data_IF_842633765148
#
_entry.id   IF_842633765148
#
_cell.length_a   1.000
_cell.length_b   1.000
_cell.length_c   1.000
_cell.angle_alpha   90.00
_cell.angle_beta   90.00
_cell.angle_gamma   90.00
#
_symmetry.space_group_name_H-M   'P 1'
#
loop_
_entity.id
_entity.type
_entity.pdbx_description
1 polymer ?
#
# COMPACT_ATOMS: atom_id res chain seq x y z
N UNK A 1 -11.59 17.52 7.18
CA UNK A 1 -10.33 17.85 6.22
C UNK A 1 -9.07 17.12 6.26
N UNK A 2 -8.62 16.88 7.54
CA UNK A 2 -7.29 16.02 8.29
C UNK A 2 -8.16 14.65 8.25
N UNK A 3 -8.54 14.15 8.65
CA UNK A 3 -8.89 12.21 8.38
C UNK A 3 -8.77 11.74 6.87
N UNK A 4 -9.44 13.01 5.85
CA UNK A 4 -9.17 12.34 4.65
C UNK A 4 -7.54 12.34 3.88
N UNK A 5 -6.82 13.51 4.34
CA UNK A 5 -5.05 13.53 4.56
C UNK A 5 -4.42 12.57 5.01
N UNK A 6 -5.07 12.26 6.12
CA UNK A 6 -4.39 10.90 6.90
C UNK A 6 -4.84 9.85 5.91
N UNK A 7 -6.06 9.22 6.06
CA UNK A 7 -6.29 8.04 5.29
C UNK A 7 -5.66 7.66 3.43
N UNK A 8 -5.13 8.86 3.45
CA UNK A 8 -4.72 9.10 1.59
C UNK A 8 -3.09 8.57 2.20
N UNK A 9 -2.38 8.96 2.98
CA UNK A 9 -1.40 8.87 3.61
C UNK A 9 -0.70 7.45 4.05
N UNK A 10 -1.93 6.94 5.03
CA UNK A 10 -1.97 5.43 5.52
C UNK A 10 -1.77 4.84 4.00
N UNK A 11 -3.12 4.81 2.69
CA UNK A 11 -3.13 4.01 1.71
C UNK A 11 -1.78 4.19 1.02
N UNK A 12 -0.92 5.11 0.95
CA UNK A 12 0.15 5.42 -0.20
C UNK A 12 1.44 4.43 0.54
N UNK A 13 1.51 4.50 2.19
CA UNK A 13 2.30 4.00 3.06
C UNK A 13 2.29 2.36 2.76
N UNK A 14 1.21 2.07 3.14
CA UNK A 14 0.59 0.49 2.54
C UNK A 14 1.18 0.13 1.18
N UNK A 15 0.35 0.68 0.56
CA UNK A 15 0.83 0.25 -1.25
C UNK A 15 2.61 0.40 -1.59
N UNK A 16 3.16 1.19 -1.14
CA UNK A 16 4.73 1.22 -1.01
C UNK A 16 5.25 0.06 -0.41
N UNK A 17 4.26 -0.09 0.73
CA UNK A 17 5.00 -0.99 1.52
C UNK A 17 4.80 -2.19 1.15
N UNK A 18 3.78 -2.66 1.05
CA UNK A 18 3.29 -4.10 0.13
C UNK A 18 4.27 -4.30 -1.09
N UNK A 19 4.63 -3.45 -2.36
CA UNK A 19 5.43 -3.35 -3.27
C UNK A 19 6.45 -3.73 -3.06
N UNK A 20 7.09 -3.53 -1.93
CA UNK A 20 8.90 -3.22 -1.46
C UNK A 20 8.74 -4.94 -1.36
N UNK A 21 8.09 -5.12 -0.08
CA UNK A 21 8.31 -6.17 0.79
C UNK A 21 7.90 -7.72 0.68
N UNK A 22 6.72 -7.14 -0.27
CA UNK A 22 5.99 -8.45 -0.93
C UNK A 22 5.84 -8.69 -1.88
N UNK A 23 6.63 -7.94 -2.86
CA UNK A 23 6.81 -8.03 -4.46
C UNK A 23 8.13 -7.56 -5.13
N UNK A 24 9.29 -7.50 -4.13
CA UNK A 24 10.44 -6.70 -4.34
C UNK A 24 10.58 -6.16 -5.42
N UNK A 25 9.40 -5.53 -5.58
CA UNK A 25 9.16 -3.88 -6.51
C UNK A 25 9.19 -2.50 -5.83
N UNK A 26 9.90 -1.41 -6.33
CA UNK A 26 9.78 -0.45 -5.67
C UNK A 26 9.39 1.08 -6.71
N UNK A 27 8.59 1.42 -6.78
CA UNK A 27 7.75 2.74 -7.35
C UNK A 27 8.47 3.80 -6.82
N UNK A 28 9.13 4.25 -5.51
CA UNK A 28 9.57 5.42 -5.42
C UNK A 28 10.84 4.91 -4.64
N UNK A 29 11.84 5.83 -4.52
CA UNK A 29 12.90 6.13 -3.82
C UNK A 29 12.89 5.62 -1.99
N UNK A 30 14.05 5.05 -1.74
CA UNK A 30 14.19 5.10 0.08
C UNK A 30 13.57 6.24 0.80
N UNK A 31 14.55 7.23 0.15
CA UNK A 31 13.94 8.57 0.70
C UNK A 31 12.81 8.99 0.74
N UNK A 32 11.95 8.82 -0.62
CA UNK A 32 10.63 9.25 -0.84
C UNK A 32 9.72 8.45 0.05
N UNK A 33 10.00 7.49 0.42
CA UNK A 33 9.38 6.31 1.22
C UNK A 33 9.45 6.57 2.68
N UNK A 34 11.20 7.19 3.10
CA UNK A 34 11.15 7.58 4.53
C UNK A 34 10.37 8.78 4.78
N UNK A 35 10.55 9.54 4.23
CA UNK A 35 9.60 10.82 3.69
C UNK A 35 7.87 11.16 4.14
N UNK A 36 7.44 9.77 3.36
CA UNK A 36 5.58 9.34 3.70
C UNK A 36 5.61 8.77 4.87
N UNK A 37 6.41 7.96 5.52
CA UNK A 37 6.19 6.90 6.93
C UNK A 37 6.35 8.55 7.84
N UNK A 38 7.71 9.25 7.88
CA UNK A 38 7.82 10.62 8.97
C UNK A 38 6.40 11.31 8.59
N UNK A 39 5.79 11.93 7.38
CA UNK A 39 4.95 12.68 7.25
C UNK A 39 3.18 12.20 7.92
N UNK A 40 3.75 10.59 8.05
CA UNK A 40 2.31 9.94 8.19
C UNK A 40 2.04 9.71 10.13
N UNK A 41 3.47 9.76 10.19
CA UNK A 41 3.71 9.45 11.92
C UNK A 41 3.39 11.02 12.55
N UNK A 42 3.92 11.97 12.15
CA UNK A 42 3.74 13.33 12.18
C UNK A 42 2.09 13.86 12.32
N UNK A 43 0.92 13.28 11.16
CA UNK A 43 0.22 13.41 11.01
C UNK A 43 -0.82 12.50 11.85
N UNK A 44 -0.65 11.59 12.25
CA UNK A 44 -1.57 10.91 13.43
C UNK A 44 -0.58 11.23 14.81
N UNK A 45 0.00 11.79 14.89
CA UNK A 45 0.74 12.34 16.43
C UNK A 45 -0.29 13.38 16.56
N UNK A 46 -0.19 14.29 15.48
CA UNK A 46 -1.13 15.99 15.66
C UNK A 46 -3.27 15.62 15.45
N UNK A 47 -3.13 14.32 15.45
CA UNK A 47 -4.59 13.91 15.41
C UNK A 47 -5.19 13.27 16.63
N UNK A 48 -6.11 14.39 17.16
CA UNK A 48 -7.21 13.57 18.16
C UNK A 48 -8.21 12.72 17.71
N UNK A 49 -7.86 12.09 16.01
CA UNK A 49 -8.87 11.48 15.53
C UNK A 49 -9.09 10.14 15.49
N UNK A 50 -9.16 9.55 16.58
CA UNK A 50 -9.47 7.89 17.05
C UNK A 50 -10.41 7.13 16.46
N UNK A 51 -11.84 8.22 15.72
CA UNK A 51 -12.57 7.45 15.28
C UNK A 51 -12.48 6.82 13.72
N UNK A 52 -11.82 7.51 12.74
CA UNK A 52 -12.64 7.00 11.27
C UNK A 52 -11.73 7.23 10.65
N UNK A 53 -10.39 6.52 10.75
CA UNK A 53 -8.91 5.95 10.37
C UNK A 53 -9.20 4.69 9.55
N UNK A 54 -8.88 4.51 8.20
CA UNK A 54 -8.97 3.75 7.59
C UNK A 54 -8.15 2.65 7.88
N UNK A 55 -7.86 1.33 8.00
CA UNK A 55 -6.70 0.57 8.73
C UNK A 55 -5.98 0.01 9.33
N UNK A 56 -6.80 0.90 10.42
CA UNK A 56 -6.20 0.70 11.67
C UNK A 56 -5.23 -0.24 12.33
N UNK A 57 -6.13 -1.88 12.11
CA UNK A 57 -5.58 -2.99 12.85
C UNK A 57 -3.94 -2.68 12.08
N UNK A 58 -3.90 -2.61 11.01
CA UNK A 58 -2.45 -2.63 10.41
C UNK A 58 -1.50 -1.17 10.40
N UNK A 59 -2.17 -0.33 11.33
CA UNK A 59 -1.22 1.22 12.00
C UNK A 59 -0.53 0.54 13.47
N UNK A 60 -0.57 -0.03 13.82
CA UNK A 60 -0.24 -0.78 15.05
C UNK A 60 1.10 -0.78 14.77
N UNK A 61 1.02 -1.21 13.59
CA UNK A 61 2.63 -1.61 13.10
C UNK A 61 3.66 -0.76 13.24
N UNK A 62 2.85 0.78 12.78
CA UNK A 62 3.12 1.85 12.26
C UNK A 62 3.60 2.68 13.55
N UNK A 63 2.91 2.44 14.80
CA UNK A 63 2.98 2.94 16.11
C UNK A 63 4.68 3.10 16.52
N UNK A 64 5.11 1.49 16.62
CA UNK A 64 6.29 1.40 16.94
C UNK A 64 7.84 1.54 16.57
N UNK A 65 8.63 2.32 16.99
CA UNK A 65 9.69 2.67 17.01
C UNK A 65 10.35 1.92 15.76
N UNK A 66 9.95 0.73 15.20
CA UNK A 66 10.28 0.21 13.86
C UNK A 66 9.20 0.09 12.98
N UNK A 67 8.49 1.12 12.60
CA UNK A 67 7.49 1.72 11.36
C UNK A 67 7.72 1.21 10.50
N UNK A 68 8.59 0.34 9.60
CA UNK A 68 8.72 0.58 8.16
C UNK A 68 8.17 -0.39 7.18
N UNK A 69 7.05 -1.06 8.16
CA UNK A 69 6.44 -1.41 6.91
C UNK A 69 6.44 -3.01 6.77
N UNK A 70 7.72 -3.29 7.40
CA UNK A 70 8.38 -4.77 7.20
C UNK A 70 7.24 -5.99 7.78
N UNK A 71 7.07 -5.45 9.15
CA UNK A 71 5.93 -6.36 10.07
C UNK A 71 4.54 -6.24 9.68
N UNK A 72 4.11 -5.79 8.70
CA UNK A 72 2.71 -5.98 8.02
C UNK A 72 2.47 -8.09 7.27
N UNK A 73 2.05 -8.56 8.00
CA UNK A 73 2.19 -9.75 7.16
C UNK A 73 0.54 -9.93 6.67
N UNK A 74 -0.43 -9.11 6.64
CA UNK A 74 -1.36 -9.29 5.80
C UNK A 74 -1.96 -7.69 5.47
N UNK A 75 -2.11 -7.96 4.33
CA UNK A 75 -2.35 -6.09 3.45
C UNK A 75 -3.70 -6.79 3.38
N UNK A 76 -4.78 -5.60 3.17
CA UNK A 76 -6.37 -5.29 3.02
C UNK A 76 -6.19 -5.72 0.90
N UNK A 77 -7.12 -6.33 0.69
CA UNK A 77 -7.16 -6.87 -0.25
C UNK A 77 -7.12 -5.35 -1.24
N UNK A 78 -8.24 -4.17 -0.67
CA UNK A 78 -7.94 -2.75 -1.72
C UNK A 78 -6.32 -2.35 -1.92
N UNK A 79 -5.51 -2.66 -0.57
CA UNK A 79 -3.96 -2.33 -0.94
C UNK A 79 -3.37 -3.21 -1.87
N UNK A 80 -3.84 -4.77 -1.94
CA UNK A 80 -3.35 -5.16 -3.00
C UNK A 80 -3.71 -4.90 -4.08
N UNK A 81 -4.43 -4.99 -4.38
CA UNK A 81 -5.41 -4.58 -6.11
C UNK A 81 -4.72 -2.89 -6.15
N UNK A 82 -4.68 -2.57 -5.93
CA UNK A 82 -3.90 -0.76 -5.82
C UNK A 82 -2.54 -0.73 -6.43
N UNK A 83 -1.78 -1.21 -5.29
CA UNK A 83 -0.37 -2.05 -5.78
C UNK A 83 -0.39 -2.67 -6.89
N UNK A 84 -1.10 -3.61 -7.32
CA UNK A 84 -1.04 -4.77 -8.34
C UNK A 84 -0.98 -3.58 -9.39
N UNK A 85 -2.27 -2.85 -9.55
CA UNK A 85 -2.86 -1.80 -10.62
C UNK A 85 -1.55 -0.51 -10.88
N UNK A 86 -0.88 -0.41 -9.69
CA UNK A 86 -0.11 1.06 -9.64
C UNK A 86 0.94 0.50 -10.47
N UNK A 87 1.60 -0.72 -10.08
CA UNK A 87 3.14 -0.90 -10.30
C UNK A 87 2.55 -1.27 -12.12
N UNK A 88 1.70 -2.41 -12.85
CA UNK A 88 0.93 -2.72 -13.90
C UNK A 88 1.10 -1.51 -14.55
N UNK A 89 0.22 0.09 -14.39
CA UNK A 89 0.32 1.08 -15.29
C UNK A 89 1.83 1.96 -15.30
N UNK A 90 2.38 1.92 -14.40
CA UNK A 90 3.93 2.41 -14.38
C UNK A 90 5.12 1.64 -15.07
N UNK A 91 5.08 0.48 -15.13
CA UNK A 91 6.14 -1.06 -15.86
C UNK A 91 5.92 -1.04 -16.40
N UNK A 92 4.57 -2.01 -16.78
CA UNK A 92 3.79 -3.32 -17.61
C UNK A 92 3.06 -3.09 -18.69
N UNK A 93 2.26 -1.58 -18.37
CA UNK A 93 1.25 -1.44 -19.36
C UNK A 93 1.47 -1.34 -20.92
N UNK A 94 2.25 -1.26 -21.12
CA UNK A 94 3.06 -1.35 -22.60
C UNK A 94 3.80 -2.41 -23.12
N UNK A 95 3.84 -3.64 -21.79
CA UNK A 95 4.62 -4.87 -22.05
C UNK A 95 4.16 -5.94 -22.16
N UNK A 96 2.41 -5.75 -21.55
CA UNK A 96 1.79 -7.16 -21.26
C UNK A 96 -0.07 -6.91 -21.16
N UNK A 97 -0.29 -7.54 -21.29
CA UNK A 97 -2.13 -7.37 -20.90
C UNK A 97 -2.13 -7.81 -19.16
N UNK A 98 -3.16 -6.68 -18.42
CA UNK A 98 -3.11 -6.75 -17.26
C UNK A 98 -3.31 -8.50 -16.45
N UNK A 99 -3.81 -9.25 -17.10
CA UNK A 99 -4.26 -10.50 -17.04
C UNK A 99 -3.18 -11.25 -16.88
N UNK A 100 -2.27 -11.18 -17.76
CA UNK A 100 -1.16 -11.82 -18.11
C UNK A 100 0.47 -11.12 -16.91
N UNK A 101 -0.28 -9.80 -16.64
CA UNK A 101 0.88 -9.17 -15.76
C UNK A 101 0.57 -10.04 -13.73
N UNK A 102 -0.74 -10.04 -13.64
CA UNK A 102 -1.39 -10.73 -12.45
C UNK A 102 -0.95 -12.15 -12.56
N UNK A 103 -0.94 -12.83 -13.42
CA UNK A 103 -0.64 -14.52 -13.22
C UNK A 103 1.00 -14.49 -12.87
N UNK A 104 1.76 -13.79 -13.16
CA UNK A 104 3.22 -13.35 -12.89
C UNK A 104 3.38 -13.10 -11.57
N UNK A 105 2.07 -12.72 -10.59
CA UNK A 105 2.31 -12.52 -9.08
C UNK A 105 0.91 -13.51 -8.27
N UNK A 106 0.69 -14.41 -8.91
CA UNK A 106 0.07 -15.82 -8.64
C UNK A 106 -1.25 -15.04 -8.16
N UNK A 107 -2.00 -13.77 -9.04
CA UNK A 107 -3.27 -13.15 -8.80
C UNK A 107 -3.77 -13.38 -10.03
N UNK A 108 -5.19 -13.26 -10.31
CA UNK A 108 -6.37 -13.80 -11.22
C UNK A 108 -7.07 -12.56 -11.50
N UNK A 109 -8.06 -12.08 -12.27
CA UNK A 109 -9.31 -11.23 -12.38
C UNK A 109 -10.31 -11.99 -11.98
N UNK A 110 -11.40 -10.74 -11.36
CA UNK A 110 -12.58 -12.38 -11.07
C UNK A 110 -13.22 -12.72 -12.12
N UNK A 111 -13.19 -11.95 -13.16
CA UNK A 111 -13.70 -12.72 -14.09
C UNK A 111 -13.77 -13.63 -14.97
N UNK A 112 -12.88 -14.97 -14.54
CA UNK A 112 -11.97 -15.80 -14.48
C UNK A 112 -12.56 -16.79 -13.89
N UNK A 113 -13.82 -16.33 -12.59
CA UNK A 113 -14.71 -17.37 -12.14
C UNK A 113 -15.97 -18.02 -12.59
N UNK A 114 -16.36 -17.61 -13.86
CA UNK A 114 -17.63 -18.31 -14.06
C UNK A 114 -17.41 -19.68 -15.04
N UNK A 115 -18.05 -20.76 -14.17
CA UNK A 115 -17.94 -22.42 -15.03
C UNK A 115 -18.67 -22.21 -15.77
#
# INVERSE_FOLDING_TARGET
MATETINRLIRQFLVHSYLYYRLDESLISDQQYDELARGLRHSLASSDADANLTFKEQLGSINGSEASGYSIRQYPAEIISSALHLLYQNRFKNLMSFSTFLARYGYRTKTELLP
#
